data_IF_852275442935
#
_entry.id   IF_852275442935
#
_cell.length_a   1.000
_cell.length_b   1.000
_cell.length_c   1.000
_cell.angle_alpha   90.00
_cell.angle_beta   90.00
_cell.angle_gamma   90.00
#
_symmetry.space_group_name_H-M   'P 1'
#
loop_
_entity.id
_entity.type
_entity.pdbx_description
1 polymer ?
#
# COMPACT_ATOMS: atom_id res chain seq x y z
N UNK A 1 77.84 19.71 -26.05
CA UNK A 1 77.74 17.94 -25.98
C UNK A 1 77.17 17.79 -25.13
N UNK A 2 76.03 17.81 -24.79
CA UNK A 2 75.45 16.56 -23.19
C UNK A 2 73.80 16.39 -23.65
N UNK A 3 73.49 16.94 -25.04
CA UNK A 3 72.23 16.28 -25.61
C UNK A 3 71.28 15.57 -26.37
N UNK A 4 72.53 14.88 -26.99
CA UNK A 4 73.05 13.75 -27.96
C UNK A 4 72.84 12.21 -27.58
N UNK A 5 73.50 12.46 -26.36
CA UNK A 5 73.55 11.04 -25.48
C UNK A 5 72.51 10.34 -24.68
N UNK A 6 71.75 11.14 -24.31
CA UNK A 6 69.91 10.55 -23.95
C UNK A 6 69.26 10.15 -24.52
N UNK A 7 69.49 11.24 -25.94
CA UNK A 7 68.18 10.27 -26.78
C UNK A 7 68.30 8.98 -27.94
N UNK A 8 69.83 9.00 -27.72
CA UNK A 8 70.19 7.33 -28.54
C UNK A 8 69.82 6.40 -27.06
N UNK A 9 70.28 7.13 -25.99
CA UNK A 9 69.90 6.18 -24.88
C UNK A 9 68.70 5.13 -24.73
N UNK A 10 67.70 6.39 -24.86
CA UNK A 10 66.15 5.97 -25.16
C UNK A 10 65.75 5.24 -26.31
N UNK A 11 66.49 5.27 -27.99
CA UNK A 11 65.72 4.56 -28.48
C UNK A 11 66.70 3.19 -28.58
N UNK A 12 67.33 3.17 -28.01
CA UNK A 12 68.09 1.59 -27.85
C UNK A 12 67.07 0.77 -26.49
N UNK A 13 66.84 1.51 -26.03
CA UNK A 13 65.62 0.87 -24.58
C UNK A 13 64.83 0.55 -25.20
N UNK A 14 63.89 1.89 -25.98
CA UNK A 14 62.64 1.33 -26.89
C UNK A 14 62.89 0.27 -27.79
N UNK A 15 63.95 0.20 -28.29
CA UNK A 15 64.11 -1.23 -29.31
C UNK A 15 64.42 -2.52 -28.24
N UNK A 16 65.29 -2.72 -27.38
CA UNK A 16 65.37 -3.70 -26.38
C UNK A 16 63.90 -3.88 -25.92
N UNK A 17 62.98 -3.07 -25.19
CA UNK A 17 61.69 -3.21 -24.94
C UNK A 17 60.41 -3.46 -25.78
N UNK A 18 60.87 -3.40 -27.49
CA UNK A 18 60.22 -3.70 -28.39
C UNK A 18 60.54 -5.27 -28.50
N UNK A 19 61.57 -5.52 -28.62
CA UNK A 19 62.14 -7.15 -29.00
C UNK A 19 61.81 -7.78 -27.89
N UNK A 20 61.84 -7.44 -26.30
CA UNK A 20 61.58 -8.66 -25.33
C UNK A 20 59.95 -8.69 -25.45
N UNK A 21 58.85 -7.88 -25.87
CA UNK A 21 57.62 -7.65 -26.07
C UNK A 21 56.96 -8.32 -27.32
N UNK A 22 57.54 -8.65 -28.46
CA UNK A 22 57.34 -9.63 -29.76
C UNK A 22 57.60 -10.84 -29.48
N UNK A 23 58.12 -11.58 -28.45
CA UNK A 23 58.31 -12.99 -27.77
C UNK A 23 57.52 -13.96 -26.50
N UNK A 24 56.39 -12.65 -26.11
CA UNK A 24 55.54 -13.66 -24.94
C UNK A 24 54.46 -14.01 -25.66
N UNK A 25 54.49 -15.27 -26.31
CA UNK A 25 53.02 -16.25 -26.29
C UNK A 25 52.25 -15.76 -27.32
N UNK A 26 52.07 -15.14 -28.24
CA UNK A 26 50.59 -15.18 -29.13
C UNK A 26 50.05 -16.52 -29.28
N UNK A 27 50.65 -17.59 -29.02
CA UNK A 27 50.09 -19.12 -28.97
C UNK A 27 48.84 -19.79 -27.84
N UNK A 28 49.81 -19.44 -26.89
CA UNK A 28 48.80 -19.41 -25.57
C UNK A 28 47.73 -18.48 -25.11
N UNK A 29 47.81 -17.18 -26.02
CA UNK A 29 46.75 -16.03 -25.57
C UNK A 29 45.86 -16.50 -26.91
N UNK A 30 46.12 -16.92 -28.09
CA UNK A 30 45.00 -17.35 -29.03
C UNK A 30 44.19 -18.89 -28.40
N UNK A 31 45.03 -19.44 -28.00
CA UNK A 31 44.18 -20.61 -27.29
C UNK A 31 43.76 -20.60 -26.45
N UNK A 32 43.73 -19.40 -25.01
CA UNK A 32 42.91 -18.46 -24.26
C UNK A 32 42.02 -18.31 -24.51
N UNK A 33 42.18 -17.54 -25.68
CA UNK A 33 40.86 -16.82 -26.08
C UNK A 33 39.83 -17.70 -27.21
N UNK A 34 40.45 -18.88 -28.01
CA UNK A 34 39.47 -19.57 -28.74
C UNK A 34 38.92 -20.81 -27.44
N UNK A 35 39.04 -20.76 -25.88
CA UNK A 35 38.30 -21.57 -25.44
C UNK A 35 37.46 -20.64 -24.13
N UNK A 36 38.15 -19.55 -23.71
CA UNK A 36 37.28 -18.37 -23.44
C UNK A 36 35.99 -17.69 -23.91
N UNK A 37 36.33 -17.35 -25.15
CA UNK A 37 35.09 -16.53 -25.94
C UNK A 37 33.52 -18.00 -26.05
N UNK A 38 33.74 -19.15 -26.01
CA UNK A 38 32.91 -19.95 -26.40
C UNK A 38 31.91 -19.90 -24.92
N UNK A 39 32.91 -20.28 -24.05
CA UNK A 39 32.55 -20.61 -22.67
C UNK A 39 31.75 -19.17 -21.87
N UNK A 40 32.27 -17.94 -22.66
CA UNK A 40 31.73 -17.04 -22.15
C UNK A 40 30.42 -16.35 -22.95
N UNK A 41 30.55 -17.23 -24.00
CA UNK A 41 28.76 -17.22 -25.02
C UNK A 41 28.03 -18.01 -24.42
N UNK A 42 28.88 -19.12 -24.01
CA UNK A 42 26.77 -20.20 -23.29
C UNK A 42 26.79 -19.20 -21.99
N UNK A 43 27.35 -19.41 -21.29
CA UNK A 43 27.16 -18.32 -20.06
C UNK A 43 26.24 -17.24 -20.30
N UNK A 44 26.79 -16.52 -21.28
CA UNK A 44 25.66 -15.27 -21.59
C UNK A 44 24.68 -15.60 -22.20
N UNK A 45 24.62 -16.88 -22.64
CA UNK A 45 22.86 -17.52 -23.36
C UNK A 45 22.15 -18.35 -21.81
N UNK A 46 23.05 -18.52 -21.39
CA UNK A 46 22.24 -19.28 -19.73
C UNK A 46 21.85 -18.09 -18.90
N UNK A 47 22.43 -17.34 -18.86
CA UNK A 47 21.58 -15.78 -18.21
C UNK A 47 20.83 -14.97 -18.85
N UNK A 48 20.92 -14.76 -20.40
CA UNK A 48 19.71 -14.61 -20.98
C UNK A 48 18.69 -15.09 -21.10
N UNK A 49 18.77 -16.70 -21.13
CA UNK A 49 17.48 -17.71 -21.25
C UNK A 49 16.60 -17.17 -19.55
N UNK A 50 17.87 -17.35 -18.55
CA UNK A 50 17.32 -17.32 -16.82
C UNK A 50 16.86 -15.99 -16.52
N UNK A 51 16.82 -14.70 -17.47
CA UNK A 51 16.32 -13.89 -17.65
C UNK A 51 15.14 -13.24 -18.31
N UNK A 52 14.87 -14.21 -19.20
CA UNK A 52 13.99 -14.51 -19.78
C UNK A 52 12.60 -15.05 -18.80
N UNK A 53 12.98 -16.09 -18.05
CA UNK A 53 12.44 -17.21 -17.25
C UNK A 53 12.07 -16.35 -16.12
N UNK A 54 12.78 -15.47 -15.52
CA UNK A 54 12.53 -15.10 -14.60
C UNK A 54 11.78 -13.54 -15.02
N UNK A 55 11.57 -12.71 -16.25
CA UNK A 55 10.35 -12.06 -16.29
C UNK A 55 9.25 -12.79 -16.93
N UNK A 56 9.00 -13.82 -17.33
CA UNK A 56 7.79 -14.67 -17.35
C UNK A 56 7.30 -15.09 -16.03
N UNK A 57 8.04 -15.57 -14.81
CA UNK A 57 7.70 -16.05 -13.48
C UNK A 57 6.95 -14.45 -13.17
N UNK A 58 7.82 -13.26 -13.28
CA UNK A 58 7.28 -12.21 -12.49
C UNK A 58 5.56 -11.62 -13.27
N UNK A 59 5.97 -11.75 -14.59
CA UNK A 59 4.20 -11.75 -15.27
C UNK A 59 3.44 -12.90 -14.73
N UNK A 60 3.50 -13.96 -14.87
CA UNK A 60 2.99 -15.10 -13.83
C UNK A 60 1.99 -14.88 -12.87
N UNK A 61 3.49 -14.23 -11.72
CA UNK A 61 3.13 -13.84 -10.37
C UNK A 61 2.29 -12.57 -10.61
N UNK A 62 2.36 -11.49 -10.81
CA UNK A 62 1.09 -10.03 -11.30
C UNK A 62 -0.23 -10.77 -11.77
N UNK A 63 -0.19 -11.61 -12.76
CA UNK A 63 -1.22 -12.00 -13.26
C UNK A 63 -2.53 -13.03 -12.02
N UNK A 64 -1.39 -13.77 -11.28
CA UNK A 64 -1.77 -14.25 -10.39
C UNK A 64 -2.80 -13.45 -9.11
N UNK A 65 -1.74 -12.30 -9.01
CA UNK A 65 -2.26 -11.60 -7.86
C UNK A 65 -3.69 -10.65 -8.59
N UNK A 66 -4.11 -10.90 -9.63
CA UNK A 66 -5.12 -9.91 -10.02
C UNK A 66 -6.40 -11.29 -9.93
N UNK A 67 -5.97 -12.40 -9.83
CA UNK A 67 -6.80 -13.38 -9.56
C UNK A 67 -7.42 -13.39 -7.99
N UNK A 68 -8.81 -12.76 -8.24
CA UNK A 68 -9.35 -13.17 -7.08
C UNK A 68 -9.66 -14.83 -6.66
N UNK A 69 -9.17 -15.34 -5.37
CA UNK A 69 -9.39 -16.54 -5.19
C UNK A 69 -10.74 -16.65 -5.18
N UNK A 70 -11.25 -17.72 -4.92
CA UNK A 70 -12.88 -17.67 -5.12
C UNK A 70 -13.00 -17.21 -2.87
N UNK A 71 -11.97 -17.84 -2.14
CA UNK A 71 -12.20 -17.72 -0.80
C UNK A 71 -12.08 -15.93 -0.84
N UNK A 72 -11.63 -15.07 -1.64
CA UNK A 72 -11.59 -13.26 -1.29
C UNK A 72 -13.25 -13.06 -1.88
N UNK A 73 -13.53 -13.64 -2.90
CA UNK A 73 -15.03 -13.29 -3.45
C UNK A 73 -16.07 -14.04 -2.52
N UNK A 74 -16.04 -14.83 -1.78
CA UNK A 74 -16.30 -15.35 -0.62
C UNK A 74 -16.75 -14.21 0.54
N UNK A 75 -15.50 -13.88 1.19
CA UNK A 75 -15.02 -12.80 1.95
C UNK A 75 -15.79 -11.99 1.54
N UNK A 76 -15.84 -11.34 0.60
CA UNK A 76 -16.34 -9.81 -0.02
C UNK A 76 -17.94 -10.27 -0.40
N UNK A 77 -18.59 -11.23 -0.99
CA UNK A 77 -19.83 -11.58 -0.43
C UNK A 77 -20.71 -11.14 0.87
N UNK A 78 -20.01 -11.98 1.68
CA UNK A 78 -20.61 -12.43 2.76
C UNK A 78 -20.57 -11.07 4.02
N UNK A 79 -19.35 -10.25 3.71
CA UNK A 79 -19.51 -8.76 4.27
C UNK A 79 -19.94 -8.06 3.45
N UNK A 80 -20.51 -8.41 2.23
CA UNK A 80 -21.50 -7.57 1.86
C UNK A 80 -23.21 -8.14 2.04
N UNK A 81 -23.42 -9.17 2.30
CA UNK A 81 -24.56 -9.96 2.99
C UNK A 81 -24.93 -9.08 4.14
N UNK A 82 -24.00 -9.80 5.48
CA UNK A 82 -24.39 -8.71 6.59
C UNK A 82 -24.42 -7.73 6.59
N UNK A 83 -24.45 -6.92 5.08
CA UNK A 83 -25.15 -4.92 5.95
C UNK A 83 -26.04 -5.76 5.08
N UNK A 84 -27.02 -5.83 4.01
CA UNK A 84 -28.16 -6.40 3.64
C UNK A 84 -29.36 -7.18 4.69
N UNK A 85 -28.70 -7.89 5.73
CA UNK A 85 -29.83 -8.96 6.49
C UNK A 85 -29.85 -7.60 7.53
N UNK A 86 -31.39 -7.81 7.74
CA UNK A 86 -31.85 -7.55 8.83
C UNK A 86 -31.01 -7.26 10.51
N UNK A 87 -30.27 -6.15 10.70
CA UNK A 87 -29.84 -6.27 11.99
C UNK A 87 -31.15 -5.97 13.21
N UNK A 88 -31.06 -6.98 13.86
CA UNK A 88 -31.71 -6.75 15.06
C UNK A 88 -31.40 -5.99 15.76
N UNK A 89 -30.34 -5.66 16.34
CA UNK A 89 -29.84 -4.44 17.17
C UNK A 89 -29.53 -3.50 16.64
N UNK A 90 -30.37 -2.41 17.98
CA UNK A 90 -29.83 -1.02 17.40
C UNK A 90 -28.76 -0.56 16.82
N UNK A 91 -28.36 0.53 16.25
CA UNK A 91 -27.44 1.25 15.35
C UNK A 91 -25.93 1.18 16.00
N UNK A 92 -26.16 1.58 17.19
CA UNK A 92 -25.16 1.71 18.40
C UNK A 92 -24.76 -0.02 19.03
N UNK A 93 -25.21 -0.58 19.04
CA UNK A 93 -24.99 -2.43 19.42
C UNK A 93 -24.33 -3.15 18.49
N UNK A 94 -23.97 -4.10 18.85
CA UNK A 94 -23.00 -5.12 18.28
C UNK A 94 -23.60 -6.26 18.52
N UNK A 95 -24.28 -6.93 17.21
CA UNK A 95 -24.88 -8.70 17.10
C UNK A 95 -23.83 -9.62 16.91
N UNK A 96 -23.62 -10.55 18.37
CA UNK A 96 -22.83 -11.89 18.43
C UNK A 96 -23.26 -12.35 17.20
N UNK A 97 -22.08 -13.17 16.58
CA UNK A 97 -22.69 -14.23 15.99
C UNK A 97 -23.44 -15.18 16.50
N UNK A 98 -24.45 -16.37 15.99
CA UNK A 98 -25.18 -17.42 16.26
C UNK A 98 -26.83 -16.91 17.13
N UNK A 99 -26.67 -18.34 17.65
CA UNK A 99 -28.71 -18.89 17.40
C UNK A 99 -28.85 -17.31 18.45
N UNK A 100 -28.16 -17.38 19.36
CA UNK A 100 -28.89 -16.10 20.34
C UNK A 100 -28.72 -14.61 20.09
N UNK A 101 -29.48 -14.10 19.04
CA UNK A 101 -29.69 -12.25 19.06
C UNK A 101 -29.33 -11.45 20.44
N UNK A 102 -28.15 -11.70 21.13
CA UNK A 102 -27.54 -11.03 22.09
C UNK A 102 -27.00 -9.95 21.41
N UNK A 103 -27.52 -8.26 21.81
CA UNK A 103 -26.65 -7.12 21.35
C UNK A 103 -25.96 -6.43 22.63
N UNK A 104 -24.67 -6.48 22.24
CA UNK A 104 -23.59 -5.76 23.03
C UNK A 104 -23.25 -4.07 22.64
N UNK A 105 -23.46 -3.68 23.87
CA UNK A 105 -22.37 -2.34 23.63
C UNK A 105 -21.19 -2.28 22.74
N UNK A 106 -21.31 -1.37 21.36
CA UNK A 106 -20.07 -1.10 20.39
C UNK A 106 -19.16 -0.60 21.47
N UNK A 107 -19.15 -0.59 22.75
CA UNK A 107 -17.39 -0.42 23.35
C UNK A 107 -17.40 -1.84 24.19
N UNK A 108 -17.48 -2.36 24.00
CA UNK A 108 -17.29 -4.26 24.76
C UNK A 108 -16.98 -5.04 23.39
N UNK A 109 -16.98 -4.44 22.40
CA UNK A 109 -16.27 -4.76 21.02
C UNK A 109 -14.69 -4.80 21.07
N UNK A 110 -13.95 -6.27 21.38
CA UNK A 110 -12.54 -6.00 21.31
C UNK A 110 -12.10 -5.35 22.85
N UNK A 111 -12.62 -5.80 24.05
CA UNK A 111 -12.28 -4.74 25.05
C UNK A 111 -11.14 -5.71 25.66
N UNK A 112 -10.96 -6.80 24.78
CA UNK A 112 -10.31 -8.14 25.95
C UNK A 112 -11.33 -9.01 26.84
N UNK A 113 -12.45 -8.58 26.77
CA UNK A 113 -13.38 -9.63 27.67
C UNK A 113 -14.49 -10.71 26.52
N UNK A 114 -14.28 -11.90 26.76
CA UNK A 114 -15.44 -12.28 25.73
C UNK A 114 -16.94 -12.41 26.32
N UNK A 115 -17.97 -10.98 25.77
CA UNK A 115 -18.91 -10.94 26.46
C UNK A 115 -20.22 -11.78 25.32
N UNK A 116 -19.63 -12.21 24.36
CA UNK A 116 -20.41 -13.05 23.41
C UNK A 116 -20.63 -14.75 24.03
N UNK A 117 -21.43 -15.15 23.71
CA UNK A 117 -21.48 -16.60 24.04
C UNK A 117 -20.82 -17.56 23.17
N UNK A 118 -20.96 -16.97 21.91
CA UNK A 118 -19.77 -17.72 21.26
C UNK A 118 -18.01 -17.06 20.87
N UNK A 119 -17.51 -15.95 22.03
CA UNK A 119 -16.46 -15.32 21.66
C UNK A 119 -16.51 -14.45 20.57
N UNK A 120 -17.21 -14.06 19.47
CA UNK A 120 -17.17 -13.30 18.05
C UNK A 120 -16.79 -11.71 18.81
N UNK A 121 -17.57 -11.32 19.96
CA UNK A 121 -16.73 -9.79 20.05
C UNK A 121 -15.14 -9.88 20.34
N UNK A 122 -14.56 -10.91 20.36
CA UNK A 122 -13.21 -10.92 20.12
C UNK A 122 -12.28 -11.59 19.53
N UNK A 123 -13.10 -11.87 18.39
CA UNK A 123 -12.26 -12.90 17.38
C UNK A 123 -11.54 -11.65 16.59
N UNK A 124 -9.85 -12.41 16.66
CA UNK A 124 -8.96 -11.11 15.94
C UNK A 124 -8.49 -10.74 14.43
N UNK A 125 -9.50 -12.20 13.54
CA UNK A 125 -9.26 -12.29 12.22
C UNK A 125 -10.57 -11.39 11.46
N UNK A 126 -11.96 -11.34 12.35
CA UNK A 126 -12.83 -10.57 11.73
C UNK A 126 -13.11 -9.34 12.40
N UNK A 127 -13.33 -9.11 13.51
CA UNK A 127 -13.44 -8.03 14.32
C UNK A 127 -12.39 -7.06 14.43
N UNK A 128 -11.39 -7.43 15.68
CA UNK A 128 -10.46 -7.04 16.03
C UNK A 128 -9.32 -6.97 14.98
N UNK A 129 -9.45 -7.55 13.74
CA UNK A 129 -8.75 -6.84 13.03
C UNK A 129 -8.30 -5.21 12.70
N UNK A 130 -7.21 -4.90 13.18
CA UNK A 130 -6.82 -3.28 13.21
C UNK A 130 -5.93 -3.18 11.45
N UNK A 131 -5.79 -4.33 10.84
CA UNK A 131 -5.21 -3.85 9.27
C UNK A 131 -5.64 -2.79 8.61
N UNK A 132 -6.95 -2.64 8.40
CA UNK A 132 -7.22 -1.07 7.75
C UNK A 132 -6.56 0.37 8.14
N UNK A 133 -6.22 -0.12 9.46
CA UNK A 133 -5.69 1.71 9.72
C UNK A 133 -4.12 1.22 10.08
N UNK A 134 -3.87 0.58 9.95
CA UNK A 134 -2.26 0.00 10.17
C UNK A 134 -1.24 0.78 9.37
N UNK A 135 -0.30 1.37 10.04
CA UNK A 135 0.86 2.57 9.87
C UNK A 135 1.18 2.21 8.74
N UNK A 136 1.23 3.40 7.52
CA UNK A 136 2.18 3.72 6.30
C UNK A 136 0.71 2.49 4.92
N UNK A 137 -0.36 2.64 5.47
CA UNK A 137 -1.49 2.01 4.20
C UNK A 137 -1.72 3.44 3.15
N UNK A 138 -1.63 2.96 2.63
CA UNK A 138 -2.00 4.19 0.91
C UNK A 138 -3.48 3.84 0.62
N UNK A 139 -4.65 4.46 0.74
CA UNK A 139 -6.14 4.40 0.02
C UNK A 139 -6.14 5.07 -1.02
N UNK A 140 -6.33 4.88 -2.24
CA UNK A 140 -6.16 5.75 -3.35
C UNK A 140 -7.51 5.55 -4.51
N UNK A 141 -8.20 6.57 -4.66
CA UNK A 141 -9.50 6.51 -5.74
C UNK A 141 -9.87 7.87 -6.11
N UNK A 142 -11.10 8.23 -5.74
CA UNK A 142 -12.22 9.57 -6.92
C UNK A 142 -13.06 9.60 -5.29
N UNK A 143 -13.24 10.87 -4.98
CA UNK A 143 -14.38 11.36 -4.19
C UNK A 143 -15.36 12.08 -5.27
N UNK A 144 -16.38 11.84 -4.90
CA UNK A 144 -17.79 12.85 -6.00
C UNK A 144 -18.32 13.24 -4.96
N UNK A 145 -18.58 14.68 -5.25
CA UNK A 145 -19.27 15.78 -4.45
C UNK A 145 -20.53 15.91 -5.11
N UNK A 146 -21.71 15.96 -4.46
CA UNK A 146 -22.91 16.57 -4.47
C UNK A 146 -23.72 17.92 -3.95
N UNK A 147 -23.29 17.92 -2.66
CA UNK A 147 -23.08 18.98 -2.07
C UNK A 147 -22.50 19.21 -1.10
N UNK A 148 -22.46 20.57 -0.27
CA UNK A 148 -21.32 21.08 0.96
C UNK A 148 -21.05 22.13 0.52
N UNK A 149 -20.12 21.80 -0.63
CA UNK A 149 -18.66 22.32 -1.08
C UNK A 149 -19.15 22.38 -3.01
N UNK A 150 -18.63 23.44 -3.59
CA UNK A 150 -19.15 22.61 -5.40
C UNK A 150 -17.50 22.43 -5.62
N UNK A 151 -17.07 21.04 -5.27
CA UNK A 151 -16.33 20.82 -6.08
C UNK A 151 -16.37 19.92 -7.29
N UNK A 152 -15.41 19.49 -7.77
CA UNK A 152 -16.05 18.66 -9.23
C UNK A 152 -15.09 17.49 -8.96
N UNK A 153 -15.32 16.03 -9.55
CA UNK A 153 -15.00 14.87 -8.85
C UNK A 153 -13.42 14.75 -9.30
N UNK A 154 -12.40 14.24 -7.96
CA UNK A 154 -11.07 14.22 -7.78
C UNK A 154 -10.50 13.88 -7.45
N UNK A 155 -9.43 13.10 -7.80
CA UNK A 155 -8.69 12.20 -6.98
C UNK A 155 -8.78 12.74 -5.71
N UNK A 156 -8.25 11.21 -4.82
CA UNK A 156 -8.01 11.66 -3.17
C UNK A 156 -7.22 10.33 -2.85
N UNK A 157 -6.40 10.79 -2.11
CA UNK A 157 -5.53 9.30 -1.22
C UNK A 157 -5.82 9.55 0.18
N UNK A 158 -5.92 8.71 0.89
CA UNK A 158 -5.44 8.71 2.72
C UNK A 158 -4.34 7.81 2.82
N UNK A 159 -3.37 8.36 3.52
CA UNK A 159 -2.43 7.60 4.05
C UNK A 159 -2.40 7.70 5.68
N UNK A 160 -2.56 6.40 6.13
CA UNK A 160 -2.56 6.39 7.98
C UNK A 160 -1.53 6.11 8.67
N UNK A 161 -0.84 7.12 9.15
CA UNK A 161 0.14 7.36 9.68
C UNK A 161 0.28 7.21 11.02
N UNK A 162 -0.66 6.77 11.82
CA UNK A 162 -0.58 6.41 13.01
C UNK A 162 -1.77 5.32 13.94
N UNK A 163 -1.81 4.43 14.32
CA UNK A 163 -2.48 3.33 14.66
C UNK A 163 -2.45 3.75 16.60
N UNK A 164 -3.00 4.55 17.37
CA UNK A 164 -2.62 4.38 18.53
C UNK A 164 -3.85 3.53 19.77
N UNK A 165 -3.16 2.63 20.42
CA UNK A 165 -4.12 1.90 21.22
C UNK A 165 -4.42 2.48 22.78
N UNK A 166 -5.29 2.49 23.36
CA UNK A 166 -5.35 3.21 24.32
C UNK A 166 -5.79 1.93 25.57
N UNK A 167 -5.09 1.53 26.33
CA UNK A 167 -5.05 0.35 27.28
C UNK A 167 -6.32 0.55 27.94
N UNK A 168 -7.10 1.68 28.38
CA UNK A 168 -8.39 1.55 28.65
C UNK A 168 -9.60 0.99 27.89
N UNK A 169 -9.34 1.73 26.86
CA UNK A 169 -10.49 1.96 25.78
C UNK A 169 -9.85 0.89 24.32
N UNK A 170 -9.69 -0.61 24.19
CA UNK A 170 -9.46 -0.96 23.15
C UNK A 170 -10.01 -1.56 21.82
N UNK A 171 -11.76 -1.06 22.53
CA UNK A 171 -13.26 -1.15 21.39
C UNK A 171 -12.61 0.24 20.40
N UNK A 172 -11.87 0.82 20.30
CA UNK A 172 -11.49 1.95 19.65
C UNK A 172 -10.11 2.61 19.13
N UNK A 173 -9.40 2.57 18.10
CA UNK A 173 -7.80 2.96 17.82
C UNK A 173 -8.09 4.37 17.36
N UNK A 174 -7.07 4.97 18.01
CA UNK A 174 -7.06 6.80 17.69
C UNK A 174 -6.23 6.62 16.73
N UNK A 175 -6.42 7.14 15.54
CA UNK A 175 -5.50 7.23 14.28
C UNK A 175 -5.44 8.61 14.09
N UNK A 176 -4.21 8.55 13.30
CA UNK A 176 -3.50 10.32 12.76
C UNK A 176 -3.59 9.60 11.14
N UNK A 177 -3.69 10.59 10.06
CA UNK A 177 -4.02 10.31 9.15
C UNK A 177 -3.87 11.69 8.07
N UNK A 178 -3.16 11.38 6.91
CA UNK A 178 -3.07 12.41 5.98
C UNK A 178 -4.27 12.32 4.58
N UNK A 179 -4.68 13.50 4.11
CA UNK A 179 -5.56 13.19 3.44
C UNK A 179 -5.34 14.10 1.89
N UNK A 180 -4.78 13.37 1.31
CA UNK A 180 -4.17 14.21 -0.17
C UNK A 180 -5.20 14.48 -0.84
N UNK A 181 -5.47 15.60 -2.27
CA UNK A 181 -6.40 15.65 -2.67
C UNK A 181 -5.69 16.44 -4.31
N UNK A 182 -6.37 15.92 -5.40
CA UNK A 182 -5.37 16.74 -6.33
C UNK A 182 -6.97 17.08 -7.53
N UNK A 183 -6.92 18.43 -7.10
CA UNK A 183 -8.32 19.18 -7.73
C UNK A 183 -7.88 19.86 -9.05
N UNK A 184 -8.51 20.12 -10.32
CA UNK A 184 -7.93 20.82 -11.89
C UNK A 184 -9.65 22.00 -11.40
N UNK A 185 -8.59 23.33 -10.95
CA UNK A 185 -9.26 24.57 -10.97
C UNK A 185 -8.76 25.25 -12.11
N UNK A 186 -9.67 25.51 -13.03
CA UNK A 186 -9.66 26.55 -14.32
C UNK A 186 -8.27 26.12 -15.17
N UNK A 187 -8.24 24.84 -14.81
CA UNK A 187 -7.17 23.94 -16.01
C UNK A 187 -5.59 23.78 -15.63
N UNK A 188 -5.78 24.82 -14.60
CA UNK A 188 -4.55 24.24 -13.24
C UNK A 188 -5.14 23.03 -12.10
N UNK A 189 -3.90 22.24 -12.23
CA UNK A 189 -3.94 21.45 -11.08
C UNK A 189 -3.74 22.03 -9.77
N UNK A 190 -4.01 21.45 -8.67
CA UNK A 190 -4.12 22.14 -7.24
C UNK A 190 -4.06 20.90 -6.35
N UNK A 191 -3.01 20.93 -5.75
CA UNK A 191 -3.03 19.72 -4.56
C UNK A 191 -2.90 20.44 -3.32
N UNK A 192 -3.65 19.50 -2.43
CA UNK A 192 -4.05 20.00 -1.13
C UNK A 192 -3.62 18.62 -0.31
N UNK A 193 -2.64 18.95 0.88
CA UNK A 193 -2.76 17.77 1.97
C UNK A 193 -3.40 18.76 2.93
N UNK A 194 -4.01 17.98 3.70
CA UNK A 194 -5.01 18.25 4.90
C UNK A 194 -4.32 16.86 6.24
N UNK A 195 -3.94 17.67 7.52
CA UNK A 195 -3.85 16.51 8.28
C UNK A 195 -5.09 16.14 9.21
N UNK A 196 -5.58 14.64 9.16
CA UNK A 196 -6.79 14.49 9.95
C UNK A 196 -6.58 13.56 11.26
N UNK A 197 -7.32 13.66 11.77
CA UNK A 197 -7.34 12.66 13.09
C UNK A 197 -8.98 12.15 13.38
N UNK A 198 -8.77 10.70 14.27
CA UNK A 198 -9.89 10.76 14.41
C UNK A 198 -9.83 8.84 15.11
N UNK A 199 -10.76 8.47 14.71
CA UNK A 199 -10.54 6.88 15.42
C UNK A 199 -11.17 6.14 14.23
N UNK A 200 -10.95 4.52 14.82
CA UNK A 200 -11.37 3.34 14.38
C UNK A 200 -12.25 2.77 14.71
N UNK A 201 -13.50 2.51 14.76
CA UNK A 201 -14.28 1.52 15.15
C UNK A 201 -14.19 -0.10 15.03
N UNK A 202 -14.00 -0.50 16.39
CA UNK A 202 -14.00 -2.32 15.50
C UNK A 202 -15.49 -2.65 15.51
N UNK A 203 -16.16 -3.15 16.55
CA UNK A 203 -17.32 -3.53 16.32
C UNK A 203 -18.43 -2.53 15.21
N UNK A 204 -18.43 -1.44 14.37
CA UNK A 204 -18.42 -0.63 12.91
C UNK A 204 -18.22 -1.06 11.88
N UNK A 205 -16.68 -1.39 12.16
CA UNK A 205 -15.83 -1.45 10.84
C UNK A 205 -15.58 0.15 10.14
N UNK A 206 -15.56 1.04 10.72
CA UNK A 206 -15.39 2.57 10.12
C UNK A 206 -14.38 3.52 10.71
N UNK A 207 -13.80 4.11 10.14
CA UNK A 207 -12.61 5.03 10.37
C UNK A 207 -13.54 6.31 10.48
N UNK A 208 -13.89 6.67 11.30
CA UNK A 208 -14.19 8.32 11.48
C UNK A 208 -12.93 9.24 11.48
N UNK A 209 -12.64 10.29 10.52
CA UNK A 209 -11.67 11.63 11.02
C UNK A 209 -12.73 12.55 10.60
N UNK A 210 -12.21 14.14 11.10
CA UNK A 210 -11.74 15.07 11.38
C UNK A 210 -10.87 16.03 10.84
N UNK A 211 -10.70 16.85 10.18
CA UNK A 211 -9.75 17.71 9.96
C UNK A 211 -8.87 18.26 11.52
N UNK A 212 -7.88 18.39 11.35
CA UNK A 212 -7.31 18.70 12.79
C UNK A 212 -6.98 20.13 12.86
N UNK A 213 -6.76 20.30 11.76
CA UNK A 213 -6.84 22.58 11.61
C UNK A 213 -8.71 23.31 11.56
N UNK A 214 -9.57 22.19 11.55
CA UNK A 214 -10.61 22.68 10.91
C UNK A 214 -10.86 23.51 9.75
N UNK A 215 -10.04 23.36 8.84
CA UNK A 215 -9.96 23.91 7.90
C UNK A 215 -11.18 23.40 6.75
N UNK A 216 -11.38 22.39 6.69
CA UNK A 216 -12.27 21.43 6.49
C UNK A 216 -14.03 21.82 6.25
N UNK A 217 -14.04 23.24 6.61
CA UNK A 217 -15.79 24.03 7.20
C UNK A 217 -16.51 23.06 7.84
N UNK A 218 -16.32 22.41 8.66
CA UNK A 218 -16.45 21.36 9.51
C UNK A 218 -17.24 19.90 8.94
N UNK A 219 -16.38 19.69 7.84
CA UNK A 219 -16.64 18.22 7.35
C UNK A 219 -15.81 17.19 7.79
N UNK A 220 -16.50 16.41 8.36
CA UNK A 220 -15.86 14.98 8.61
C UNK A 220 -16.30 13.77 7.29
N UNK A 221 -15.28 12.77 7.38
CA UNK A 221 -15.21 11.43 6.24
C UNK A 221 -15.66 10.55 7.44
N UNK A 222 -16.33 9.18 6.99
CA UNK A 222 -16.91 8.15 7.55
C UNK A 222 -16.40 7.17 6.77
N UNK A 223 -15.30 6.34 6.71
CA UNK A 223 -14.87 5.34 6.01
C UNK A 223 -15.45 3.98 6.24
N UNK A 224 -16.21 3.02 5.55
CA UNK A 224 -16.92 1.80 5.60
C UNK A 224 -15.58 0.74 5.27
N UNK A 225 -14.70 0.24 6.22
CA UNK A 225 -14.57 -0.99 5.19
C UNK A 225 -15.29 -2.91 5.48
N UNK A 226 -15.47 -2.98 4.17
CA UNK A 226 -15.98 -3.99 3.82
C UNK A 226 -14.58 -5.42 4.06
N UNK A 227 -13.51 -4.92 3.22
CA UNK A 227 -12.35 -5.98 3.33
C UNK A 227 -11.32 -4.67 3.56
N UNK A 228 -9.97 -5.61 3.85
CA UNK A 228 -8.99 -4.41 4.50
C UNK A 228 -8.77 -3.60 3.18
N UNK A 229 -9.12 -3.99 2.25
CA UNK A 229 -8.37 -3.41 1.33
C UNK A 229 -8.97 -2.16 0.31
N UNK A 230 -10.61 -2.21 0.45
CA UNK A 230 -11.43 -1.26 0.20
C UNK A 230 -12.24 -0.89 1.61
N UNK A 231 -12.31 0.67 1.07
CA UNK A 231 -13.41 1.79 1.89
C UNK A 231 -14.19 2.37 0.96
N UNK A 232 -15.46 2.52 1.31
CA UNK A 232 -16.39 3.66 0.94
C UNK A 232 -16.59 4.89 2.12
N UNK A 233 -16.27 5.68 1.63
CA UNK A 233 -15.86 7.07 2.51
C UNK A 233 -17.05 8.12 2.03
N UNK A 234 -17.86 8.18 3.39
CA UNK A 234 -18.66 9.59 3.10
C UNK A 234 -18.15 10.27 3.63
N UNK A 235 -18.32 11.94 2.79
CA UNK A 235 -17.96 13.21 3.72
C UNK A 235 -19.82 13.59 4.27
N UNK A 236 -19.28 14.02 5.75
CA UNK A 236 -20.58 14.07 5.84
C UNK A 236 -20.15 15.96 6.91
N UNK A 237 -21.64 16.35 7.39
CA UNK A 237 -20.93 17.90 8.12
C UNK A 237 -20.84 16.94 9.76
N UNK A 238 -20.03 17.50 10.49
CA UNK A 238 -19.73 17.58 11.34
C UNK A 238 -21.28 17.76 12.53
N UNK A 239 -21.50 19.09 12.72
CA UNK A 239 -22.94 19.24 13.03
C UNK A 239 -24.12 18.42 13.41
N UNK A 240 -24.69 18.00 11.71
CA UNK A 240 -25.67 17.66 11.36
C UNK A 240 -25.53 16.05 10.79
N UNK A 241 -24.08 15.97 10.43
CA UNK A 241 -24.52 14.67 9.52
C UNK A 241 -25.08 14.06 8.59
N UNK A 242 -25.33 15.61 7.96
CA UNK A 242 -25.83 15.39 6.82
C UNK A 242 -24.89 15.02 5.18
N UNK A 243 -25.13 14.49 4.50
CA UNK A 243 -24.14 13.75 3.18
C UNK A 243 -23.94 14.90 2.75
N UNK A 244 -22.49 14.97 2.04
CA UNK A 244 -21.62 15.91 1.07
C UNK A 244 -21.93 15.39 0.51
N UNK A 245 -20.89 14.20 -0.17
CA UNK A 245 -20.17 13.41 -1.01
C UNK A 245 -19.90 12.22 -0.88
N UNK A 246 -19.98 11.14 -1.30
CA UNK A 246 -18.81 10.08 -1.26
C UNK A 246 -17.28 9.76 -2.00
N UNK A 247 -16.31 8.41 -1.65
CA UNK A 247 -15.47 8.24 -2.09
C UNK A 247 -15.27 6.53 -2.31
N UNK A 248 -14.76 5.97 -3.51
CA UNK A 248 -13.95 4.60 -2.99
C UNK A 248 -12.80 4.61 -3.44
N UNK A 249 -12.47 4.32 -2.14
CA UNK A 249 -10.62 4.03 -2.42
C UNK A 249 -10.01 2.33 -1.71
N UNK A 250 -9.21 2.38 -2.87
CA UNK A 250 -8.32 1.15 -2.61
C UNK A 250 -6.93 0.97 -1.80
N UNK A 251 -6.78 0.38 -1.35
CA UNK A 251 -5.47 -0.14 -0.65
C UNK A 251 -4.52 -0.26 -2.09
N UNK A 252 -3.01 0.62 -2.03
CA UNK A 252 -2.14 1.09 -3.23
C UNK A 252 -0.90 -0.17 -2.95
#
# INVERSE_FOLDING_TARGET
GRQNTTMWRLLVFVSVVALVNSEIDQQRLGLLRSVIEPRIGVNALRIHQLEKRLEKLKDEIEDAKHSRTVDDVVEEVDARLYHVEERVCPDDEFQCLGNAQKCLSTLLVCDGHQDCDDGSDEDEDFYCDVSPVKPGRVYSGYAHWHSCVARMPHAASLTIKADIKLNAFTARRVVKADYHRVENIHGKTVETENHVKGYFNMAKRNLVLIDEEDTSQGIAAICHFHTSDHTNCTFVLKASLGVCGHAYLSLQ
#
